data_IF_896183507640
#
_entry.id   IF_896183507640
#
_cell.length_a   1.000
_cell.length_b   1.000
_cell.length_c   1.000
_cell.angle_alpha   90.00
_cell.angle_beta   90.00
_cell.angle_gamma   90.00
#
_symmetry.space_group_name_H-M   'P 1'
#
loop_
_entity.id
_entity.type
_entity.pdbx_description
1 polymer ?
#
# COMPACT_ATOMS: atom_id res chain seq x y z
N UNK A 1 -2.79 2.88 25.02
CA UNK A 1 -1.14 2.02 25.47
C UNK A 1 -1.28 1.88 23.72
N UNK A 2 0.29 2.02 23.43
CA UNK A 2 1.02 2.00 22.32
C UNK A 2 1.31 0.63 21.88
N UNK A 3 0.60 0.44 20.46
CA UNK A 3 0.66 -1.05 19.69
C UNK A 3 1.82 -0.74 18.90
N UNK A 4 3.00 -1.99 19.08
CA UNK A 4 3.71 -2.28 18.55
C UNK A 4 4.08 -3.73 17.83
N UNK A 5 4.88 -4.16 16.68
CA UNK A 5 4.45 -4.86 15.94
C UNK A 5 5.46 -4.73 14.77
N UNK A 6 6.57 -5.56 14.73
CA UNK A 6 6.95 -6.10 13.61
C UNK A 6 7.23 -7.38 13.18
N UNK A 7 7.11 -7.37 11.85
CA UNK A 7 6.87 -9.35 11.15
C UNK A 7 7.36 -8.79 9.59
N UNK A 8 8.28 -10.42 9.40
CA UNK A 8 8.19 -10.34 8.19
C UNK A 8 7.52 -11.41 7.40
N UNK A 9 7.32 -11.07 6.22
CA UNK A 9 6.32 -12.09 5.21
C UNK A 9 7.23 -12.47 4.03
N UNK A 10 6.69 -13.49 3.68
CA UNK A 10 7.19 -14.48 2.66
C UNK A 10 6.43 -14.67 1.67
N UNK A 11 4.80 -14.26 1.90
CA UNK A 11 3.61 -14.00 1.47
C UNK A 11 3.53 -12.68 0.81
N UNK A 12 2.84 -12.18 -0.15
CA UNK A 12 2.59 -10.77 -0.65
C UNK A 12 1.28 -10.26 0.17
N UNK A 13 0.42 -11.77 0.09
CA UNK A 13 -1.11 -11.37 0.41
C UNK A 13 -1.07 -11.10 1.82
N UNK A 14 -0.66 -11.63 2.26
CA UNK A 14 -0.56 -11.63 4.34
C UNK A 14 0.36 -10.24 4.39
N UNK A 15 1.22 -10.09 3.76
CA UNK A 15 1.76 -8.55 3.55
C UNK A 15 0.60 -7.30 3.45
N UNK A 16 0.06 -7.45 2.14
CA UNK A 16 -0.36 -6.33 1.93
C UNK A 16 -1.89 -6.21 2.89
N UNK A 17 -2.45 -7.36 3.50
CA UNK A 17 -3.39 -7.43 4.50
C UNK A 17 -3.23 -6.56 5.81
N UNK A 18 -1.82 -7.09 6.38
CA UNK A 18 -1.07 -6.36 7.58
C UNK A 18 -0.64 -4.79 7.43
N UNK A 19 -0.47 -4.43 5.92
CA UNK A 19 -0.52 -3.20 5.89
C UNK A 19 -1.44 -1.96 6.37
N UNK A 20 -2.88 -2.74 5.60
CA UNK A 20 -4.37 -2.13 6.01
C UNK A 20 -4.02 -1.87 7.42
N UNK A 21 -4.93 -0.49 7.29
CA UNK A 21 -4.79 0.04 9.09
C UNK A 21 -6.06 0.97 9.03
N UNK A 22 -5.48 2.35 7.79
CA UNK A 22 -6.67 3.21 7.43
C UNK A 22 -7.56 2.19 5.92
N UNK A 23 -7.47 1.80 5.82
CA UNK A 23 -8.45 1.05 4.66
C UNK A 23 -7.37 0.25 4.03
N UNK A 24 -8.21 -1.06 3.16
CA UNK A 24 -7.61 -2.30 2.41
C UNK A 24 -6.21 -1.64 1.48
N UNK A 25 -5.39 -2.35 1.40
CA UNK A 25 -4.19 -2.52 0.33
C UNK A 25 -4.42 -4.05 -0.42
N UNK A 26 -4.09 -3.47 -1.51
CA UNK A 26 -3.93 -4.54 -2.64
C UNK A 26 -2.52 -4.56 -3.51
N UNK A 27 -2.07 -5.40 -3.38
CA UNK A 27 -1.10 -5.40 -4.16
C UNK A 27 -0.87 -6.85 -5.12
N UNK A 28 0.23 -6.23 -6.55
CA UNK A 28 0.55 -6.90 -7.66
C UNK A 28 1.81 -7.10 -7.40
N UNK A 29 2.32 -8.14 -7.67
CA UNK A 29 4.02 -8.40 -7.62
C UNK A 29 4.03 -8.29 -9.50
N UNK A 30 4.92 -7.50 -9.56
CA UNK A 30 5.46 -7.86 -11.43
C UNK A 30 6.43 -7.94 -11.88
N UNK A 31 7.34 -8.08 -11.06
CA UNK A 31 8.97 -9.16 -11.22
C UNK A 31 8.34 -10.53 -10.70
N UNK A 32 9.37 -11.02 -11.00
CA UNK A 32 9.68 -12.69 -10.81
C UNK A 32 10.74 -12.87 -9.54
N UNK A 33 10.53 -13.89 -8.57
CA UNK A 33 11.41 -13.74 -7.55
C UNK A 33 10.72 -14.14 -6.43
N UNK A 34 11.12 -14.37 -5.04
CA UNK A 34 10.63 -14.67 -4.05
C UNK A 34 10.42 -13.64 -2.89
N UNK A 35 9.31 -13.23 -2.82
CA UNK A 35 8.78 -12.59 -2.52
C UNK A 35 9.64 -12.33 -0.83
N UNK A 36 9.82 -11.03 -0.26
CA UNK A 36 10.59 -10.88 1.02
C UNK A 36 9.80 -9.56 1.44
N UNK A 37 9.39 -9.91 2.75
CA UNK A 37 8.87 -8.27 3.17
C UNK A 37 9.08 -8.43 4.42
N UNK A 38 9.01 -7.08 4.95
CA UNK A 38 9.15 -6.63 6.40
C UNK A 38 8.34 -5.22 6.83
N UNK A 39 7.25 -5.21 7.71
CA UNK A 39 6.58 -4.13 8.08
C UNK A 39 6.55 -4.17 9.66
N UNK A 40 6.94 -3.22 10.04
CA UNK A 40 7.05 -2.55 11.52
C UNK A 40 5.68 -1.25 11.07
N UNK A 41 4.94 -1.89 12.61
CA UNK A 41 3.59 -1.05 12.61
C UNK A 41 4.14 -0.39 14.30
N UNK A 42 3.73 0.78 14.60
CA UNK A 42 3.79 1.58 15.74
C UNK A 42 2.49 2.32 15.94
N UNK A 43 1.16 2.11 16.55
CA UNK A 43 0.39 2.99 16.62
C UNK A 43 0.43 3.56 17.96
N UNK A 44 0.96 5.26 18.26
CA UNK A 44 0.83 6.09 19.30
C UNK A 44 -0.60 6.13 20.20
N UNK A 45 -0.88 6.74 20.86
CA UNK A 45 -2.26 7.37 20.96
C UNK A 45 -3.12 8.33 20.11
N UNK A 46 -2.67 8.91 18.94
CA UNK A 46 -2.83 9.80 18.14
C UNK A 46 -2.57 9.65 16.52
N UNK A 47 -0.77 9.42 16.49
CA UNK A 47 -0.39 8.97 15.59
C UNK A 47 0.09 7.48 15.24
N UNK A 48 -0.36 7.59 14.04
CA UNK A 48 -0.14 5.74 13.98
C UNK A 48 1.06 5.72 12.50
N UNK A 49 2.29 4.91 12.78
CA UNK A 49 3.49 4.95 12.05
C UNK A 49 3.56 3.46 11.15
N UNK A 50 3.88 3.72 10.26
CA UNK A 50 3.85 2.22 9.20
C UNK A 50 5.25 2.38 8.68
N UNK A 51 6.27 0.63 8.41
CA UNK A 51 7.78 1.24 7.75
C UNK A 51 7.71 -0.09 7.19
N UNK A 52 7.67 -0.03 5.76
CA UNK A 52 7.54 -1.15 4.95
C UNK A 52 8.69 -1.40 4.19
N UNK A 53 9.25 -2.66 4.25
CA UNK A 53 10.35 -3.21 2.62
C UNK A 53 9.89 -3.89 2.18
N UNK A 54 9.97 -4.25 0.89
CA UNK A 54 9.91 -5.24 0.28
C UNK A 54 10.45 -5.39 -0.95
N UNK A 55 10.76 -6.71 -1.12
CA UNK A 55 12.12 -7.13 -2.29
C UNK A 55 11.82 -6.96 -3.74
N UNK A 56 10.51 -7.11 -4.02
CA UNK A 56 10.26 -6.89 -5.60
C UNK A 56 9.39 -5.95 -6.00
N UNK A 57 9.56 -5.35 -7.43
CA UNK A 57 8.63 -4.54 -8.29
C UNK A 57 7.08 -5.10 -8.14
N UNK A 58 6.32 -4.04 -7.80
CA UNK A 58 5.22 -3.98 -7.72
C UNK A 58 4.16 -2.84 -8.05
N UNK A 59 2.79 -3.13 -8.41
CA UNK A 59 1.91 -2.37 -8.24
C UNK A 59 0.96 -2.21 -6.73
N UNK A 60 0.96 -1.16 -5.87
CA UNK A 60 -0.01 -1.62 -4.90
C UNK A 60 -1.55 -0.34 -5.10
N UNK A 61 -2.08 -0.38 -4.56
CA UNK A 61 -3.39 -0.25 -4.69
C UNK A 61 -3.73 0.23 -3.04
N UNK A 62 -3.89 1.76 -2.55
CA UNK A 62 -4.09 2.15 -1.59
C UNK A 62 -5.50 2.90 -1.55
N UNK A 63 -6.55 2.42 -0.89
CA UNK A 63 -7.60 2.83 -0.39
C UNK A 63 -8.66 3.23 1.05
N UNK A 64 -7.87 4.37 1.55
CA UNK A 64 -7.91 5.12 2.84
C UNK A 64 -9.44 5.01 2.92
N UNK A 65 -10.21 4.11 3.96
CA UNK A 65 -11.65 4.50 4.56
C UNK A 65 -11.56 4.85 5.41
N UNK A 66 -10.55 5.32 6.48
CA UNK A 66 -11.01 5.88 8.17
C UNK A 66 -10.08 7.74 7.39
N UNK A 67 -11.22 8.19 8.22
CA UNK A 67 -10.68 9.65 8.47
C UNK A 67 -9.74 10.47 9.42
N UNK A 68 -8.60 9.91 8.24
CA UNK A 68 -7.00 10.22 8.78
C UNK A 68 -6.20 10.79 7.81
N UNK A 69 -5.36 11.57 7.51
CA UNK A 69 -4.27 12.05 6.66
C UNK A 69 -3.56 11.20 6.89
N UNK A 70 -2.95 10.77 5.65
CA UNK A 70 -1.81 9.92 5.30
C UNK A 70 -0.79 10.64 4.93
N UNK A 71 0.33 10.62 5.13
CA UNK A 71 1.98 10.95 4.75
C UNK A 71 2.28 9.36 4.70
N UNK A 72 2.47 9.54 2.70
CA UNK A 72 3.72 8.63 2.45
C UNK A 72 5.10 9.38 2.05
N UNK A 73 6.25 8.27 2.30
CA UNK A 73 7.55 8.86 1.68
C UNK A 73 8.25 8.18 1.85
N UNK A 74 9.65 7.94 1.34
CA UNK A 74 10.76 7.06 1.03
C UNK A 74 11.42 7.27 1.92
N UNK A 75 11.77 6.01 2.61
CA UNK A 75 12.74 6.15 4.22
C UNK A 75 13.89 6.15 3.65
N UNK A 76 14.50 6.07 2.54
CA UNK A 76 15.85 5.85 1.82
C UNK A 76 16.17 6.48 0.83
N UNK A 77 16.68 7.70 0.76
CA UNK A 77 17.54 8.26 -0.35
C UNK A 77 17.88 7.79 -1.46
N UNK A 78 18.65 6.68 -1.30
CA UNK A 78 19.42 5.67 -2.33
C UNK A 78 18.31 4.52 -2.84
N UNK A 79 17.68 4.81 -3.32
CA UNK A 79 15.98 4.13 -3.61
C UNK A 79 15.73 4.61 -4.99
N UNK A 80 15.66 3.74 -6.29
CA UNK A 80 14.59 3.88 -7.20
C UNK A 80 13.59 5.03 -6.81
N UNK A 81 13.13 5.87 -7.94
CA UNK A 81 12.21 6.78 -7.78
C UNK A 81 10.89 5.75 -7.46
N UNK A 82 9.79 6.29 -6.97
CA UNK A 82 8.55 5.86 -7.14
C UNK A 82 7.54 6.33 -8.20
N UNK A 83 6.61 5.38 -8.25
CA UNK A 83 5.50 5.95 -9.28
C UNK A 83 4.05 6.33 -8.50
N UNK A 84 3.79 7.31 -7.54
CA UNK A 84 2.22 7.65 -6.66
C UNK A 84 1.03 8.38 -7.65
N UNK A 85 0.15 7.70 -7.56
CA UNK A 85 -1.23 8.06 -8.64
C UNK A 85 -0.56 8.49 -10.12
N UNK A 86 0.14 7.50 -10.53
CA UNK A 86 1.09 8.28 -12.11
C UNK A 86 2.07 9.22 -12.38
N UNK A 87 2.35 9.76 -11.21
CA UNK A 87 3.16 10.95 -10.92
C UNK A 87 4.82 10.12 -10.20
N UNK A 88 6.09 10.76 -11.22
CA UNK A 88 7.18 10.26 -10.46
C UNK A 88 7.63 10.60 -9.36
N UNK A 89 7.45 9.87 -8.24
CA UNK A 89 8.59 10.58 -6.88
C UNK A 89 9.77 10.65 -6.69
N UNK A 90 10.74 11.78 -6.46
CA UNK A 90 11.80 12.11 -6.20
C UNK A 90 11.97 10.98 -4.13
N UNK A 91 12.95 10.63 -3.69
CA UNK A 91 13.05 10.33 -2.72
C UNK A 91 12.62 10.85 -1.81
N UNK A 92 13.07 12.29 -1.71
CA UNK A 92 13.10 13.81 -0.81
C UNK A 92 11.23 14.38 -1.02
N UNK A 93 10.64 13.66 -1.72
CA UNK A 93 9.09 14.30 -1.57
C UNK A 93 8.31 13.42 -1.03
N UNK A 94 7.08 14.12 -0.56
CA UNK A 94 6.04 13.22 0.73
C UNK A 94 5.40 13.70 -0.21
N UNK A 95 4.12 12.17 -0.16
CA UNK A 95 2.73 12.35 -0.91
C UNK A 95 1.67 12.65 0.63
N UNK A 96 0.81 13.60 0.10
CA UNK A 96 -0.07 13.66 0.99
C UNK A 96 -1.71 12.84 0.60
N UNK A 97 -2.01 11.44 1.04
CA UNK A 97 -3.33 11.42 0.61
C UNK A 97 -4.37 11.64 0.93
N UNK A 98 -5.37 11.94 -0.09
CA UNK A 98 -6.49 12.17 -0.31
C UNK A 98 -7.42 10.84 0.18
N UNK A 99 -8.38 11.98 1.29
CA UNK A 99 -9.49 10.78 1.73
C UNK A 99 -10.47 10.41 0.51
N UNK A 100 -10.47 8.83 0.56
CA UNK A 100 -12.04 8.53 -0.20
C UNK A 100 -11.43 7.97 -1.57
N UNK A 101 -10.18 8.52 -2.05
CA UNK A 101 -9.21 7.85 -3.82
C UNK A 101 -8.58 6.88 -3.21
N UNK A 102 -8.20 6.13 -4.20
CA UNK A 102 -7.76 4.81 -4.54
C UNK A 102 -6.30 5.28 -5.06
N UNK A 103 -5.31 5.27 -4.42
CA UNK A 103 -4.03 5.82 -5.21
C UNK A 103 -3.34 4.09 -5.64
N UNK A 104 -2.94 4.13 -6.88
CA UNK A 104 -1.52 3.03 -7.33
C UNK A 104 -0.52 3.76 -6.88
N UNK A 105 0.64 2.57 -6.02
CA UNK A 105 1.74 3.07 -5.78
C UNK A 105 2.16 1.69 -7.20
N UNK A 106 2.95 2.29 -7.61
CA UNK A 106 4.28 1.54 -8.25
C UNK A 106 5.78 1.79 -8.08
N UNK A 107 6.41 0.42 -8.27
CA UNK A 107 7.82 0.83 -7.70
C UNK A 107 8.35 -0.65 -8.78
N UNK A 108 9.91 -0.12 -9.39
CA UNK A 108 10.52 -1.14 -10.49
C UNK A 108 11.32 -2.14 -9.74
N UNK A 109 11.78 -1.52 -8.34
CA UNK A 109 12.41 -2.75 -7.71
C UNK A 109 12.28 -3.01 -5.99
N UNK A 110 12.86 -3.41 -5.45
CA UNK A 110 12.97 -3.28 -4.08
C UNK A 110 12.46 -2.09 -3.59
N UNK A 111 11.63 -1.82 -2.26
CA UNK A 111 11.38 -0.96 -1.71
C UNK A 111 11.35 0.02 -0.48
N UNK A 112 11.68 0.60 0.17
CA UNK A 112 11.67 1.24 1.31
C UNK A 112 11.15 2.04 1.56
N UNK A 113 9.78 2.29 2.51
CA UNK A 113 8.96 3.15 2.53
C UNK A 113 8.30 3.22 4.20
N UNK A 114 8.24 4.86 4.40
CA UNK A 114 7.42 5.08 5.37
C UNK A 114 6.29 5.78 5.07
N UNK A 115 5.07 5.45 6.32
CA UNK A 115 3.97 6.18 6.45
C UNK A 115 3.12 6.46 7.74
N UNK A 116 2.98 7.70 7.90
CA UNK A 116 2.36 8.10 8.70
C UNK A 116 0.81 8.64 8.80
N UNK A 117 0.10 8.76 9.72
CA UNK A 117 -1.27 8.85 9.48
C UNK A 117 -1.63 9.72 11.51
N UNK A 118 -2.43 10.71 10.51
CA UNK A 118 -3.41 11.38 12.26
C UNK A 118 -4.82 11.80 12.13
N UNK A 119 -5.32 11.40 12.69
CA UNK A 119 -6.57 12.51 12.51
C UNK A 119 -6.90 13.82 12.06
N UNK A 120 -7.62 14.56 11.10
CA UNK A 120 -7.59 15.14 10.87
C UNK A 120 -7.26 16.98 11.28
N UNK A 121 -8.14 17.08 12.68
CA UNK A 121 -8.17 17.53 13.68
C UNK A 121 -6.94 17.61 14.25
N UNK A 122 -6.42 16.74 14.21
CA UNK A 122 -4.98 17.16 14.96
C UNK A 122 -3.88 17.84 14.01
N UNK A 123 -4.06 17.24 13.24
CA UNK A 123 -3.39 18.01 12.05
C UNK A 123 -3.21 19.45 11.72
N UNK A 124 -4.93 19.90 11.84
CA UNK A 124 -5.23 21.11 12.24
C UNK A 124 -4.46 21.82 13.10
N UNK A 125 -4.62 21.26 14.11
CA UNK A 125 -4.39 22.11 15.15
C UNK A 125 -2.64 22.34 15.66
N UNK A 126 -2.21 20.99 15.40
CA UNK A 126 -0.59 20.85 15.87
C UNK A 126 -0.22 21.86 14.68
N UNK A 127 -0.40 22.20 13.13
CA UNK A 127 -0.10 22.83 12.07
C UNK A 127 -0.68 24.84 12.80
N UNK A 128 -1.89 24.50 13.38
CA UNK A 128 -1.71 26.25 13.85
C UNK A 128 -0.93 26.31 15.16
N UNK A 129 -0.97 25.49 15.99
CA UNK A 129 0.06 25.58 17.23
C UNK A 129 1.46 25.85 16.69
N UNK A 130 1.91 24.78 15.61
CA UNK A 130 3.70 24.75 15.60
C UNK A 130 3.81 26.32 14.45
N UNK A 131 2.94 26.27 13.32
CA UNK A 131 3.16 27.68 12.44
C UNK A 131 2.30 28.30 12.31
N UNK A 132 1.10 28.49 13.10
CA UNK A 132 0.38 29.68 12.99
C UNK A 132 -0.25 29.68 11.54
N UNK A 133 -0.58 28.26 10.87
CA UNK A 133 -1.55 28.32 10.05
C UNK A 133 -2.44 26.25 10.41
N UNK A 134 -3.43 26.49 10.22
CA UNK A 134 -4.20 25.50 9.52
C UNK A 134 -3.87 24.25 8.83
N UNK A 135 -3.42 23.16 9.22
CA UNK A 135 -2.88 22.00 8.05
C UNK A 135 -4.31 21.46 7.49
N UNK A 136 -4.93 22.04 6.72
CA UNK A 136 -6.08 20.77 6.22
C UNK A 136 -6.07 19.35 5.22
N UNK A 137 -6.62 18.47 5.54
CA UNK A 137 -6.39 17.86 4.56
C UNK A 137 -6.85 17.84 3.17
N UNK A 138 -5.76 17.44 2.27
CA UNK A 138 -6.33 17.78 0.54
C UNK A 138 -7.83 17.33 0.32
N UNK A 139 -8.00 17.85 -0.48
CA UNK A 139 -9.94 17.32 -1.73
C UNK A 139 -9.10 16.57 -2.49
N UNK A 140 -7.86 16.08 -3.11
CA UNK A 140 -7.37 15.01 -3.50
C UNK A 140 -5.71 14.94 -3.30
N UNK A 141 -5.42 14.05 -3.85
CA UNK A 141 -3.75 13.50 -3.00
C UNK A 141 -2.94 14.27 -4.06
N UNK A 142 -1.94 14.91 -3.26
CA UNK A 142 -1.16 16.25 -3.54
C UNK A 142 0.18 15.45 -2.98
N UNK A 143 1.48 16.00 -3.94
CA UNK A 143 3.12 16.04 -3.24
C UNK A 143 3.22 17.07 -2.87
N UNK A 144 4.39 16.96 -2.00
CA UNK A 144 5.08 18.47 -1.27
C UNK A 144 6.69 18.05 -1.75
N UNK A 145 7.15 19.07 -1.77
CA UNK A 145 8.72 18.99 -1.43
C UNK A 145 9.17 20.06 -0.42
N UNK A 146 9.39 18.83 0.88
CA UNK A 146 9.81 19.63 1.93
C UNK A 146 11.26 20.02 1.85
N UNK A 147 11.50 21.12 2.91
CA UNK A 147 13.12 21.30 3.05
C UNK A 147 13.96 20.05 3.51
N UNK A 148 15.18 20.10 3.19
CA UNK A 148 15.87 19.09 2.97
C UNK A 148 16.34 18.44 4.64
N UNK A 149 15.93 19.80 5.48
CA UNK A 149 16.07 19.41 6.97
C UNK A 149 15.18 18.63 7.55
N UNK A 150 13.71 19.56 6.85
CA UNK A 150 12.27 18.59 7.20
C UNK A 150 12.66 16.99 7.09
N UNK A 151 12.69 17.01 5.79
CA UNK A 151 12.73 15.58 5.26
C UNK A 151 13.45 14.32 6.13
N UNK A 152 14.89 15.25 6.17
CA UNK A 152 15.94 14.62 7.30
C UNK A 152 15.49 14.50 8.32
N UNK A 153 14.83 15.07 8.96
CA UNK A 153 14.18 15.18 10.44
C UNK A 153 13.28 13.83 10.62
N UNK A 154 12.48 14.19 9.52
CA UNK A 154 11.52 13.04 10.07
C UNK A 154 11.96 11.75 9.51
N UNK A 155 12.09 11.18 8.65
CA UNK A 155 12.79 10.32 8.41
C UNK A 155 14.14 9.66 9.59
N UNK A 156 15.04 10.50 9.86
CA UNK A 156 15.75 9.93 11.52
C UNK A 156 14.73 9.99 12.27
N UNK A 157 14.08 10.45 12.98
CA UNK A 157 13.01 10.12 13.84
C UNK A 157 11.98 8.96 13.46
N UNK A 158 11.84 8.71 12.28
CA UNK A 158 11.13 7.51 11.67
C UNK A 158 11.69 6.52 11.90
N UNK A 159 12.92 6.34 11.61
CA UNK A 159 14.40 5.36 11.74
C UNK A 159 14.61 4.66 12.90
N UNK A 160 14.33 6.09 13.88
CA UNK A 160 14.49 5.68 15.43
C UNK A 160 13.57 5.00 16.10
N UNK A 161 12.27 5.22 15.92
CA UNK A 161 10.64 4.57 16.31
C UNK A 161 11.05 3.42 15.82
N UNK A 162 11.68 2.96 14.13
CA UNK A 162 11.42 1.81 13.47
C UNK A 162 12.50 0.85 14.36
N UNK A 163 13.56 1.34 14.67
CA UNK A 163 14.79 1.07 15.46
C UNK A 163 14.23 0.20 16.93
N UNK A 164 13.93 1.00 17.49
CA UNK A 164 13.07 0.67 19.16
C UNK A 164 12.25 -0.43 18.91
N UNK A 165 11.33 0.12 17.93
CA UNK A 165 10.21 -0.90 17.75
C UNK A 165 10.67 -2.39 17.56
N UNK A 166 11.79 -2.51 16.79
CA UNK A 166 12.44 -3.74 16.64
C UNK A 166 13.32 -4.71 17.32
N UNK A 167 13.87 -3.39 18.51
CA UNK A 167 15.04 -3.82 18.92
C UNK A 167 15.05 -3.79 20.58
N UNK A 168 14.27 -2.69 21.17
CA UNK A 168 13.70 -2.54 22.62
C UNK A 168 12.17 -2.01 22.44
N UNK A 169 11.43 -2.87 22.31
CA UNK A 169 9.65 -2.73 22.17
C UNK A 169 9.40 -2.29 23.38
N UNK A 170 9.76 -2.77 24.49
CA UNK A 170 9.13 -2.17 25.90
C UNK A 170 9.56 -1.12 26.54
N UNK A 171 11.02 -0.47 25.85
CA UNK A 171 10.97 0.97 25.95
C UNK A 171 10.37 1.75 24.88
N UNK A 172 10.05 1.39 24.18
CA UNK A 172 8.99 2.08 23.03
C UNK A 172 7.32 1.90 23.35
N UNK A 173 7.43 0.83 24.41
CA UNK A 173 5.89 0.63 25.35
C UNK A 173 5.95 1.44 26.42
N UNK A 174 6.77 2.42 27.01
CA UNK A 174 6.54 3.53 28.31
C UNK A 174 6.15 4.61 27.93
N UNK A 175 5.23 4.63 28.69
CA UNK A 175 4.15 6.03 28.15
C UNK A 175 5.18 7.40 27.48
N UNK A 176 5.88 7.84 28.71
CA UNK A 176 6.81 8.70 28.20
C UNK A 176 7.88 8.81 27.01
N UNK A 177 8.22 7.67 26.68
CA UNK A 177 9.26 7.26 25.39
C UNK A 177 7.97 7.64 24.66
N UNK A 178 6.60 6.87 24.35
CA UNK A 178 5.91 7.07 23.67
C UNK A 178 5.78 8.21 23.24
N UNK A 179 5.09 9.24 24.38
CA UNK A 179 4.49 10.19 24.14
C UNK A 179 5.71 11.04 23.68
N UNK A 180 6.66 11.35 23.92
CA UNK A 180 7.68 12.06 23.28
C UNK A 180 8.76 11.82 21.98
N UNK A 181 8.45 10.18 21.43
CA UNK A 181 8.06 9.79 19.83
C UNK A 181 7.14 10.69 19.21
N UNK A 182 5.98 10.41 19.48
CA UNK A 182 4.69 10.94 19.08
C UNK A 182 4.97 12.25 19.18
N UNK A 183 4.83 13.37 19.81
CA UNK A 183 5.48 14.61 20.10
C UNK A 183 6.71 15.01 18.74
N UNK A 184 7.44 14.65 19.31
CA UNK A 184 8.73 14.31 17.75
C UNK A 184 8.07 14.23 16.35
N UNK A 185 7.63 13.28 16.41
CA UNK A 185 7.13 12.80 14.99
C UNK A 185 5.93 13.80 14.42
N UNK A 186 5.29 14.24 15.26
CA UNK A 186 4.22 15.36 14.94
C UNK A 186 4.73 16.75 14.57
N UNK A 187 5.62 17.10 15.29
CA UNK A 187 6.26 18.15 15.01
C UNK A 187 7.09 17.78 13.66
N UNK A 188 8.08 16.73 13.43
CA UNK A 188 8.39 16.72 12.05
C UNK A 188 7.87 16.64 10.51
N UNK A 189 6.41 15.83 10.86
CA UNK A 189 5.32 16.41 9.88
C UNK A 189 5.06 17.60 9.69
N UNK A 190 4.65 18.53 10.66
CA UNK A 190 4.08 19.97 10.27
C UNK A 190 5.20 20.79 9.74
N UNK A 191 6.53 20.78 10.36
CA UNK A 191 7.45 20.96 9.27
C UNK A 191 7.89 20.88 7.99
N UNK A 192 7.58 19.51 7.71
CA UNK A 192 7.58 18.80 6.53
C UNK A 192 6.99 19.60 5.89
N UNK A 193 5.04 20.01 5.93
CA UNK A 193 4.57 20.54 5.32
C UNK A 193 4.43 22.27 5.09
N UNK A 194 4.62 22.47 6.29
CA UNK A 194 4.73 24.15 6.37
C UNK A 194 6.19 24.52 5.44
N UNK A 195 7.01 23.88 5.24
CA UNK A 195 8.22 24.51 4.72
C UNK A 195 7.77 24.05 2.77
N UNK A 196 7.08 23.25 2.46
CA UNK A 196 6.83 22.48 1.34
C UNK A 196 6.42 23.47 0.15
N UNK A 197 7.24 22.74 -0.84
CA UNK A 197 6.84 23.67 -2.38
C UNK A 197 5.53 22.76 -2.54
N UNK A 198 4.57 23.34 -3.19
CA UNK A 198 3.28 22.19 -3.89
C UNK A 198 4.16 21.86 -5.21
N UNK A 199 4.04 20.22 -5.49
CA UNK A 199 4.62 20.06 -6.68
C UNK A 199 3.23 19.11 -7.49
N UNK A 200 2.89 20.97 -8.98
CA UNK A 200 2.22 20.62 -9.68
C UNK A 200 1.81 19.45 -10.23
N UNK A 201 0.40 18.86 -10.06
CA UNK A 201 -0.72 17.82 -11.05
C UNK A 201 -1.07 18.49 -11.79
N UNK A 202 -1.21 18.06 -13.44
CA UNK A 202 -1.98 18.68 -14.34
C UNK A 202 -3.47 18.44 -14.32
N UNK A 203 -4.11 18.90 -15.05
CA UNK A 203 -5.24 18.24 -15.50
C UNK A 203 -5.82 17.15 -15.96
N UNK A 204 -4.65 16.81 -16.81
CA UNK A 204 -4.85 15.71 -17.23
C UNK A 204 -4.73 14.38 -16.53
N UNK A 205 -3.92 15.03 -15.31
CA UNK A 205 -3.48 13.53 -14.58
C UNK A 205 -4.79 13.40 -13.29
N UNK A 206 -5.98 14.69 -13.18
CA UNK A 206 -7.01 14.35 -12.77
C UNK A 206 -7.80 13.69 -13.50
N UNK A 207 -7.75 14.32 -14.53
CA UNK A 207 -8.91 13.08 -15.31
C UNK A 207 -8.19 11.66 -15.91
N UNK A 208 -7.06 11.11 -15.37
CA UNK A 208 -6.49 10.00 -15.90
C UNK A 208 -6.76 8.85 -14.08
N UNK A 209 -6.36 10.04 -13.42
CA UNK A 209 -7.07 9.83 -11.54
C UNK A 209 -8.66 9.01 -11.75
N UNK A 210 -9.34 9.50 -12.34
CA UNK A 210 -11.23 9.75 -12.51
C UNK A 210 -11.42 8.03 -13.32
N UNK A 211 -10.57 8.00 -14.30
CA UNK A 211 -10.46 6.83 -15.32
C UNK A 211 -10.29 5.29 -14.27
N UNK A 212 -9.10 5.56 -13.88
CA UNK A 212 -8.09 4.52 -13.13
C UNK A 212 -9.08 4.11 -11.62
N UNK A 213 -9.80 4.88 -11.17
CA UNK A 213 -11.07 4.90 -10.25
C UNK A 213 -11.59 4.07 -10.86
N UNK A 214 -12.68 4.49 -11.69
CA UNK A 214 -13.41 3.74 -12.17
C UNK A 214 -13.00 2.21 -12.44
N UNK A 215 -11.99 2.18 -13.18
CA UNK A 215 -11.61 1.02 -13.76
C UNK A 215 -11.48 0.10 -12.27
N UNK A 216 -11.39 0.34 -11.24
CA UNK A 216 -11.22 -0.26 -9.76
C UNK A 216 -12.50 -0.33 -9.13
N UNK A 217 -13.75 0.29 -9.58
CA UNK A 217 -14.66 0.18 -8.99
C UNK A 217 -15.45 -1.01 -10.00
N UNK A 218 -15.13 -0.54 -11.40
CA UNK A 218 -15.51 -1.66 -12.21
C UNK A 218 -15.11 -3.26 -11.81
N UNK A 219 -13.91 -3.69 -11.93
CA UNK A 219 -13.20 -4.58 -11.14
C UNK A 219 -13.86 -5.48 -9.96
N UNK A 220 -13.75 -4.28 -8.96
CA UNK A 220 -14.44 -5.09 -7.55
C UNK A 220 -15.44 -5.47 -7.48
N UNK A 221 -16.43 -4.50 -8.81
CA UNK A 221 -17.96 -4.84 -8.64
C UNK A 221 -18.38 -6.59 -9.50
N UNK A 222 -17.03 -6.71 -10.31
CA UNK A 222 -16.97 -8.50 -11.54
C UNK A 222 -15.53 -9.01 -10.58
N UNK A 223 -15.45 -9.40 -9.35
CA UNK A 223 -14.12 -9.69 -8.78
C UNK A 223 -14.31 -11.59 -9.03
N UNK A 224 -15.48 -12.57 -9.57
CA UNK A 224 -15.86 -13.56 -9.88
C UNK A 224 -15.80 -14.28 -11.19
N UNK A 225 -15.33 -13.19 -12.13
CA UNK A 225 -15.06 -13.70 -13.18
C UNK A 225 -14.26 -13.02 -14.15
N UNK A 226 -14.14 -13.56 -15.84
CA UNK A 226 -13.15 -12.99 -16.80
C UNK A 226 -14.24 -11.57 -17.21
N UNK A 227 -13.16 -10.55 -17.02
CA UNK A 227 -13.97 -9.16 -17.36
C UNK A 227 -13.12 -8.87 -18.83
N UNK A 228 -14.44 -9.04 -19.67
CA UNK A 228 -14.15 -8.63 -21.28
C UNK A 228 -13.25 -7.21 -21.59
N UNK A 229 -12.52 -7.02 -22.10
CA UNK A 229 -12.05 -5.65 -22.25
C UNK A 229 -13.62 -4.77 -23.29
N UNK A 230 -14.35 -4.94 -23.56
CA UNK A 230 -15.25 -4.12 -24.31
C UNK A 230 -16.23 -3.69 -22.98
N UNK A 231 -16.39 -4.19 -22.15
CA UNK A 231 -17.52 -3.88 -21.15
C UNK A 231 -16.50 -3.67 -19.85
N UNK A 232 -15.24 -3.60 -19.65
CA UNK A 232 -14.65 -2.52 -19.16
C UNK A 232 -14.46 -1.04 -19.55
N UNK A 233 -14.69 -1.13 -20.79
CA UNK A 233 -14.14 0.30 -21.32
C UNK A 233 -16.02 0.55 -21.32
N UNK A 234 -16.62 0.08 -21.80
CA UNK A 234 -17.72 0.76 -21.06
C UNK A 234 -17.91 1.20 -19.82
N UNK A 235 -17.74 0.02 -18.91
CA UNK A 235 -18.45 0.29 -17.56
C UNK A 235 -17.45 1.62 -17.09
N UNK A 236 -15.80 1.60 -17.32
CA UNK A 236 -15.49 3.29 -17.17
C UNK A 236 -15.77 4.19 -17.82
N UNK A 237 -16.34 4.05 -18.66
CA UNK A 237 -17.05 5.30 -20.12
C UNK A 237 -15.84 5.88 -20.81
N UNK A 238 -15.09 5.01 -21.06
CA UNK A 238 -13.59 5.62 -21.57
C UNK A 238 -13.40 4.84 -23.17
N UNK A 239 -12.75 5.11 -24.40
CA UNK A 239 -11.62 4.32 -25.32
C UNK A 239 -10.96 3.37 -24.55
N UNK A 240 -10.42 2.33 -25.47
CA UNK A 240 -9.52 1.38 -24.72
C UNK A 240 -7.91 2.02 -25.62
N UNK A 241 -7.90 3.07 -25.99
CA UNK A 241 -7.03 4.03 -26.41
C UNK A 241 -6.40 4.71 -24.84
N UNK A 242 -7.88 5.49 -24.59
CA UNK A 242 -7.13 6.63 -23.06
C UNK A 242 -7.36 5.61 -21.87
N UNK A 243 -7.47 4.32 -22.26
CA UNK A 243 -7.52 3.30 -21.21
C UNK A 243 -6.19 2.98 -20.79
N UNK A 244 -5.76 2.26 -22.16
CA UNK A 244 -4.20 2.08 -22.08
C UNK A 244 -3.14 3.07 -21.95
N UNK A 245 -3.81 4.36 -21.67
CA UNK A 245 -2.58 5.74 -21.71
C UNK A 245 -2.99 5.89 -20.45
N UNK A 246 -3.76 5.90 -19.63
CA UNK A 246 -4.22 5.40 -18.41
C UNK A 246 -3.25 4.43 -17.49
N UNK A 247 -3.10 3.67 -17.91
CA UNK A 247 -2.74 2.33 -17.27
C UNK A 247 -1.48 1.99 -17.61
N UNK A 248 -1.00 2.60 -18.50
CA UNK A 248 1.04 2.85 -18.86
C UNK A 248 1.20 3.72 -17.89
N UNK A 249 0.43 5.43 -18.04
CA UNK A 249 1.07 6.76 -17.02
C UNK A 249 1.00 5.93 -15.61
N UNK A 250 -0.35 4.76 -15.24
CA UNK A 250 -0.08 4.91 -13.76
C UNK A 250 0.41 3.04 -13.01
N UNK A 251 0.09 2.26 -13.84
CA UNK A 251 0.61 0.76 -13.82
C UNK A 251 1.60 0.54 -14.08
N UNK A 252 2.46 1.53 -15.43
CA UNK A 252 3.59 1.23 -16.10
C UNK A 252 3.18 0.07 -16.83
N UNK A 253 1.84 -0.39 -17.31
CA UNK A 253 1.85 -0.96 -17.95
C UNK A 253 0.42 -1.42 -18.87
N UNK A 254 0.22 -2.41 -20.02
CA UNK A 254 -1.34 -2.12 -20.42
C UNK A 254 -2.46 -2.75 -19.73
N UNK A 255 -3.66 -2.25 -19.90
CA UNK A 255 -5.02 -3.12 -19.14
C UNK A 255 -4.78 -4.17 -19.37
N UNK A 256 -4.43 -5.00 -20.72
CA UNK A 256 -4.83 -6.48 -20.65
C UNK A 256 -3.74 -7.19 -19.80
N UNK A 257 -2.07 -6.47 -19.43
CA UNK A 257 -1.36 -7.21 -18.77
C UNK A 257 -1.64 -6.78 -17.02
N UNK A 258 -2.22 -5.66 -17.28
CA UNK A 258 -2.88 -5.78 -15.41
C UNK A 258 -3.71 -6.64 -14.90
N UNK A 259 -4.69 -6.65 -16.07
CA UNK A 259 -5.96 -7.55 -15.88
C UNK A 259 -5.34 -9.38 -15.66
N UNK A 260 -4.27 -9.50 -16.54
CA UNK A 260 -3.95 -10.88 -16.48
C UNK A 260 -3.48 -11.02 -15.09
N UNK A 261 -2.45 -10.23 -14.94
CA UNK A 261 -1.48 -9.99 -13.22
C UNK A 261 -2.35 -10.24 -12.18
N UNK A 262 -3.60 -9.21 -12.41
CA UNK A 262 -4.80 -9.53 -11.34
C UNK A 262 -5.27 -10.73 -11.34
N UNK A 263 -5.75 -11.61 -12.27
CA UNK A 263 -6.21 -12.55 -12.18
C UNK A 263 -5.38 -13.94 -12.00
N UNK A 264 -4.12 -13.61 -11.80
CA UNK A 264 -2.82 -14.88 -11.85
C UNK A 264 -2.41 -14.33 -10.26
N UNK A 265 -3.16 -13.37 -9.58
CA UNK A 265 -2.76 -13.06 -8.09
C UNK A 265 -3.93 -13.26 -7.44
N UNK A 266 -5.13 -13.48 -8.08
CA UNK A 266 -6.52 -13.57 -7.49
C UNK A 266 -6.30 -15.31 -7.14
N UNK A 267 -6.07 -15.79 -8.22
CA UNK A 267 -5.91 -17.27 -8.26
C UNK A 267 -5.08 -18.07 -7.45
N UNK A 268 -3.94 -17.45 -7.27
CA UNK A 268 -2.65 -17.71 -5.98
C UNK A 268 -3.59 -17.74 -4.72
N UNK A 269 -4.74 -16.71 -4.76
CA UNK A 269 -5.15 -16.19 -3.40
C UNK A 269 -5.63 -17.16 -2.95
N UNK A 270 -6.62 -17.49 -3.83
CA UNK A 270 -7.42 -18.91 -3.57
C UNK A 270 -7.15 -20.23 -3.60
N UNK A 271 -5.83 -20.46 -4.46
CA UNK A 271 -5.58 -21.75 -4.46
C UNK A 271 -4.31 -22.00 -2.77
N UNK A 272 -4.09 -20.74 -2.09
CA UNK A 272 -3.34 -20.57 -0.60
C UNK A 272 -4.09 -20.81 0.53
N UNK A 273 -5.75 -20.54 0.50
CA UNK A 273 -6.61 -20.57 1.07
C UNK A 273 -7.42 -21.93 0.91
N UNK A 274 -7.83 -22.78 -0.43
CA UNK A 274 -8.45 -23.82 -0.24
C UNK A 274 -8.22 -25.17 0.18
N UNK A 275 -9.15 -25.98 0.25
CA UNK A 275 -8.80 -26.95 1.33
C UNK A 275 -8.72 -28.00 -0.02
N UNK A 276 -6.97 -28.58 -0.24
CA UNK A 276 -6.78 -29.35 -1.48
C UNK A 276 -7.65 -30.93 -1.35
N UNK A 277 -8.58 -31.11 -0.60
CA UNK A 277 -9.45 -32.13 -0.78
C UNK A 277 -10.63 -31.50 -1.11
N UNK A 278 -11.13 -30.54 -1.06
CA UNK A 278 -11.99 -29.78 -1.85
C UNK A 278 -12.23 -29.36 -2.92
N UNK A 279 -10.89 -28.93 -3.20
CA UNK A 279 -10.88 -27.86 -4.78
C UNK A 279 -9.75 -28.38 -5.47
N UNK A 280 -9.82 -28.08 -6.29
CA UNK A 280 -8.50 -28.30 -7.36
C UNK A 280 -8.17 -27.21 -8.31
N UNK A 281 -6.63 -26.98 -8.94
CA UNK A 281 -6.24 -26.08 -9.32
C UNK A 281 -6.81 -26.11 -10.90
N UNK A 282 -7.05 -27.28 -11.60
CA UNK A 282 -8.38 -26.65 -12.56
C UNK A 282 -9.19 -26.10 -12.10
N UNK A 283 -9.60 -25.91 -11.52
CA UNK A 283 -11.62 -25.32 -10.84
C UNK A 283 -11.06 -23.54 -10.89
N UNK A 284 -10.18 -23.96 -9.93
CA UNK A 284 -9.41 -22.53 -9.06
C UNK A 284 -8.83 -21.75 -10.92
N UNK A 285 -8.12 -22.24 -11.75
CA UNK A 285 -7.92 -21.80 -12.49
C UNK A 285 -8.59 -21.24 -13.95
N UNK A 286 -9.70 -22.28 -13.73
CA UNK A 286 -10.72 -21.89 -14.96
C UNK A 286 -11.89 -20.91 -13.84
N UNK A 287 -12.17 -20.89 -12.88
CA UNK A 287 -12.96 -19.48 -12.74
C UNK A 287 -11.97 -18.23 -12.69
N UNK A 288 -10.87 -17.96 -13.20
CA UNK A 288 -10.63 -17.09 -12.96
C UNK A 288 -10.14 -16.92 -15.03
N UNK A 289 -10.33 -17.57 -15.66
CA UNK A 289 -10.86 -17.52 -17.06
C UNK A 289 -9.56 -18.03 -17.55
N UNK A 290 -8.91 -18.96 -16.98
CA UNK A 290 -7.64 -19.81 -17.61
C UNK A 290 -7.63 -21.11 -18.12
N UNK A 291 -8.09 -21.41 -19.44
CA UNK A 291 -8.77 -22.33 -19.90
C UNK A 291 -7.26 -23.45 -20.12
N UNK A 292 -5.66 -22.84 -20.77
CA UNK A 292 -4.76 -23.34 -21.29
C UNK A 292 -4.42 -23.88 -19.93
N UNK A 293 -4.03 -25.00 -19.28
CA UNK A 293 -3.76 -25.33 -18.23
C UNK A 293 -2.17 -25.61 -17.91
N UNK A 294 -1.92 -26.00 -18.99
CA UNK A 294 -0.38 -26.00 -19.16
C UNK A 294 0.24 -24.85 -18.89
N UNK A 295 -0.06 -23.69 -20.14
CA UNK A 295 0.09 -22.42 -20.06
C UNK A 295 0.12 -21.36 -18.42
N UNK A 296 -0.88 -21.73 -17.92
CA UNK A 296 -1.64 -21.28 -16.77
C UNK A 296 -0.29 -21.86 -15.65
N UNK A 297 0.64 -22.83 -16.07
CA UNK A 297 1.65 -23.63 -14.70
C UNK A 297 2.75 -22.82 -14.66
N UNK A 298 3.02 -22.78 -16.30
CA UNK A 298 4.09 -22.35 -16.60
C UNK A 298 4.03 -20.69 -15.88
N UNK A 299 3.76 -19.73 -16.42
CA UNK A 299 3.21 -18.77 -16.42
C UNK A 299 2.87 -18.73 -14.62
N UNK A 300 1.71 -19.29 -14.23
CA UNK A 300 2.13 -19.43 -12.50
C UNK A 300 3.52 -19.65 -11.43
N UNK A 301 4.59 -20.40 -12.16
CA UNK A 301 5.60 -20.91 -11.70
C UNK A 301 6.61 -19.87 -12.21
N UNK A 302 6.05 -19.42 -13.36
CA UNK A 302 7.44 -18.16 -13.73
C UNK A 302 7.48 -16.79 -12.73
N UNK A 303 5.64 -16.06 -12.48
CA UNK A 303 5.48 -15.56 -12.08
C UNK A 303 5.56 -15.56 -10.16
N UNK A 304 5.43 -16.61 -9.70
CA UNK A 304 5.76 -16.67 -8.01
C UNK A 304 6.83 -18.18 -7.38
N UNK A 305 7.45 -18.50 -8.34
CA UNK A 305 8.55 -19.35 -8.27
C UNK A 305 7.94 -21.06 -7.92
N UNK A 306 7.01 -20.96 -7.42
CA UNK A 306 6.21 -22.17 -7.20
C UNK A 306 4.97 -22.66 -7.94
N UNK A 307 4.76 -24.37 -8.15
CA UNK A 307 3.60 -24.61 -8.93
C UNK A 307 2.12 -24.27 -8.35
N UNK A 308 1.26 -24.12 -9.40
CA UNK A 308 0.10 -24.28 -8.53
C UNK A 308 -0.69 -24.73 -7.17
N UNK A 309 -0.04 -26.70 -7.99
CA UNK A 309 -0.20 -27.51 -7.04
C UNK A 309 0.21 -27.39 -5.45
N UNK A 310 1.58 -26.84 -5.55
CA UNK A 310 2.21 -26.64 -4.26
C UNK A 310 2.03 -25.25 -3.28
N UNK A 311 1.19 -24.03 -3.91
CA UNK A 311 0.27 -23.44 -3.60
C UNK A 311 -0.64 -24.09 -2.79
N UNK A 312 -1.55 -24.57 -3.79
CA UNK A 312 -3.27 -25.43 -3.07
C UNK A 312 -2.25 -26.49 -2.26
N UNK A 313 -1.28 -27.17 -2.06
CA UNK A 313 -0.90 -28.36 -0.41
C UNK A 313 -0.44 -27.38 0.41
N UNK A 314 -0.46 -26.22 0.27
CA UNK A 314 0.71 -25.32 1.11
C UNK A 314 -0.33 -25.33 2.70
N UNK A 315 0.05 -25.85 3.50
CA UNK A 315 -0.43 -25.59 5.11
C UNK A 315 -1.08 -24.18 5.18
N UNK A 316 -1.90 -24.05 5.73
CA UNK A 316 -1.90 -22.58 5.84
C UNK A 316 -1.15 -21.89 6.68
N UNK A 317 -0.80 -21.22 6.83
CA UNK A 317 0.83 -20.12 7.66
C UNK A 317 -0.13 -20.08 8.94
N UNK A 318 -0.28 -21.22 9.62
CA UNK A 318 -0.12 -21.06 11.02
C UNK A 318 0.14 -20.01 11.69
N UNK A 319 -0.53 -19.05 12.55
CA UNK A 319 -0.09 -17.80 12.87
C UNK A 319 1.12 -18.46 14.07
N UNK A 320 2.31 -18.04 14.51
CA UNK A 320 3.37 -18.58 15.29
C UNK A 320 2.65 -18.18 16.51
N UNK A 321 2.55 -19.48 17.39
CA UNK A 321 2.43 -18.80 18.85
C UNK A 321 2.91 -17.80 19.37
N UNK A 322 2.10 -16.72 19.69
CA UNK A 322 2.32 -15.42 20.13
C UNK A 322 1.44 -14.41 19.36
N UNK A 323 1.13 -14.80 18.55
CA UNK A 323 0.40 -13.80 16.68
C UNK A 323 -1.59 -13.83 17.53
N UNK A 324 -1.51 -14.77 18.78
CA UNK A 324 -3.25 -14.11 19.17
C UNK A 324 -2.92 -12.77 19.83
N UNK A 325 -2.42 -12.08 19.90
CA UNK A 325 -2.35 -10.44 19.54
C UNK A 325 -3.54 -10.00 18.50
N UNK A 326 -5.24 -10.22 18.98
CA UNK A 326 -5.63 -9.72 18.35
C UNK A 326 -5.46 -8.58 17.74
N UNK A 327 -5.81 -8.60 16.17
CA UNK A 327 -5.53 -7.60 15.16
C UNK A 327 -5.80 -6.47 15.00
N UNK A 328 -4.75 -5.67 15.19
CA UNK A 328 -5.15 -3.95 15.96
C UNK A 328 -6.21 -3.42 15.30
N UNK A 329 -7.11 -4.05 14.45
CA UNK A 329 -7.95 -3.17 13.92
C UNK A 329 -9.41 -4.07 14.51
N UNK A 330 -9.85 -5.00 15.68
CA UNK A 330 -10.38 -5.24 16.31
C UNK A 330 -11.26 -4.58 17.16
N UNK A 331 -10.55 -3.37 17.87
CA UNK A 331 -10.61 -2.55 18.56
C UNK A 331 -10.89 -1.05 18.06
N UNK A 332 -11.23 -1.28 16.33
CA UNK A 332 -11.29 -0.03 15.72
C UNK A 332 -13.10 0.21 15.51
N UNK A 333 -13.69 -1.08 15.66
CA UNK A 333 -15.21 -1.82 15.67
C UNK A 333 -16.70 -1.40 17.27
N UNK A 334 -15.40 -0.64 17.63
CA UNK A 334 -16.07 -0.40 18.85
C UNK A 334 -16.22 1.38 19.57
N UNK A 335 -16.05 1.95 18.80
CA UNK A 335 -15.72 3.67 18.85
C UNK A 335 -16.40 4.34 18.04
#
# INVERSE_FOLDING_TARGET
>A
MTYIATRSFTDPDSYYESIGGVGPVEGIITARGNFHATLTCVNFSRLWMRRGEDSLARVAIYTPRMARTTMMFATDQDQPARHIAGVERQPDEVTVVSLGSSEHVRTSAAARWGAVTLPPEDLAALGQAINGRELTPPSFTHHVKPSKSAILRLRSLHEAVGHLAKKAPDILARSEVARAMEEALQEAIVFCLASAEPVHVSSAHRHHARIMRRLEEALHANSNGPVYMSELCAAVGTSYSTLRDCCQERLGMSPKRYLWLRRMHLARRDLCRADPEKSSVTEIATSYGFWELGRFAVAYRTLFGESPSMALRRPPDDPKPGENAESPWQFIKSA
#
